data_IF_137323915454
#
_entry.id   IF_137323915454
#
_cell.length_a   1.000
_cell.length_b   1.000
_cell.length_c   1.000
_cell.angle_alpha   90.00
_cell.angle_beta   90.00
_cell.angle_gamma   90.00
#
_symmetry.space_group_name_H-M   'P 1'
#
loop_
_entity.id
_entity.type
_entity.pdbx_description
1 polymer ?
#
# COMPACT_ATOMS: atom_id res chain seq x y z
N UNK A 1 -29.51 -30.94 -38.89
CA UNK A 1 -28.38 -30.87 -38.96
C UNK A 1 -27.21 -30.77 -37.70
N UNK A 2 -26.82 -32.14 -38.02
CA UNK A 2 -25.52 -31.95 -36.38
C UNK A 2 -24.09 -32.31 -37.57
N UNK A 3 -23.07 -31.36 -36.58
CA UNK A 3 -21.54 -31.91 -37.19
C UNK A 3 -21.09 -29.89 -36.95
N UNK A 4 -20.74 -30.23 -35.10
CA UNK A 4 -19.45 -29.34 -35.04
C UNK A 4 -18.75 -29.69 -33.75
N UNK A 5 -18.44 -30.68 -33.42
CA UNK A 5 -17.57 -31.20 -32.23
C UNK A 5 -16.44 -31.65 -32.81
N UNK A 6 -15.42 -31.55 -33.35
CA UNK A 6 -13.78 -32.33 -33.21
C UNK A 6 -13.00 -31.37 -32.94
N UNK A 7 -12.75 -32.00 -31.55
CA UNK A 7 -11.59 -31.45 -30.66
C UNK A 7 -9.80 -32.12 -31.67
N UNK A 8 -9.23 -31.19 -31.49
CA UNK A 8 -8.12 -31.49 -32.05
C UNK A 8 -7.15 -31.87 -31.41
N UNK A 9 -6.87 -32.90 -30.74
CA UNK A 9 -5.87 -33.44 -29.83
C UNK A 9 -4.30 -33.35 -30.49
N UNK A 10 -3.95 -32.72 -31.32
CA UNK A 10 -2.94 -32.49 -32.35
C UNK A 10 -1.59 -31.73 -32.13
N UNK A 11 -0.10 -32.01 -31.49
CA UNK A 11 0.43 -30.99 -30.91
C UNK A 11 1.01 -30.17 -32.24
N UNK A 12 0.36 -29.05 -32.26
CA UNK A 12 0.73 -27.80 -32.68
C UNK A 12 2.17 -27.78 -33.74
N UNK A 13 2.26 -28.02 -34.95
CA UNK A 13 3.72 -28.08 -35.25
C UNK A 13 3.59 -26.71 -36.61
N UNK A 14 4.23 -25.63 -36.71
CA UNK A 14 4.23 -24.83 -37.74
C UNK A 14 4.80 -25.19 -39.55
N UNK A 15 4.34 -24.17 -40.14
CA UNK A 15 4.06 -24.56 -41.26
C UNK A 15 5.57 -24.38 -41.90
N UNK A 16 6.58 -25.61 -41.73
CA UNK A 16 8.15 -25.98 -42.15
C UNK A 16 8.96 -26.55 -41.04
N UNK A 17 8.18 -27.46 -40.56
CA UNK A 17 9.00 -28.73 -39.97
C UNK A 17 9.72 -28.57 -38.26
N UNK A 18 9.46 -27.44 -37.83
CA UNK A 18 10.17 -26.98 -36.49
C UNK A 18 9.32 -27.65 -35.32
N UNK A 19 9.23 -28.39 -34.97
CA UNK A 19 8.42 -28.34 -33.27
C UNK A 19 8.86 -27.25 -31.73
N UNK A 20 8.04 -27.08 -31.62
CA UNK A 20 8.15 -26.62 -30.21
C UNK A 20 8.59 -27.72 -29.00
N UNK A 21 9.98 -27.29 -28.98
CA UNK A 21 10.31 -28.33 -27.92
C UNK A 21 10.27 -27.45 -26.26
N UNK A 22 9.45 -27.98 -25.61
CA UNK A 22 9.55 -27.03 -24.01
C UNK A 22 10.27 -27.68 -23.39
N UNK A 23 11.60 -26.34 -22.97
CA UNK A 23 12.81 -26.26 -22.61
C UNK A 23 12.48 -27.10 -20.50
N UNK A 24 12.47 -28.18 -20.28
CA UNK A 24 12.17 -28.48 -18.94
C UNK A 24 13.87 -28.06 -18.31
N UNK A 25 13.17 -27.31 -17.57
CA UNK A 25 14.07 -26.70 -16.17
C UNK A 25 14.88 -27.98 -15.47
N UNK A 26 16.08 -27.69 -15.11
CA UNK A 26 16.45 -28.98 -13.88
C UNK A 26 16.44 -28.39 -12.94
N UNK A 27 15.04 -29.22 -11.77
CA UNK A 27 15.44 -29.09 -10.02
C UNK A 27 16.44 -29.78 -9.18
N UNK A 28 17.02 -28.79 -8.64
CA UNK A 28 17.94 -29.42 -8.00
C UNK A 28 17.75 -29.76 -6.69
N UNK A 29 17.95 -31.05 -6.47
CA UNK A 29 17.46 -32.28 -5.55
C UNK A 29 17.95 -31.64 -4.07
N UNK A 30 17.38 -31.13 -2.54
CA UNK A 30 18.22 -30.79 -1.65
C UNK A 30 17.42 -31.45 -0.55
N UNK A 31 17.60 -32.47 0.54
CA UNK A 31 17.39 -32.98 1.24
C UNK A 31 16.08 -32.73 1.95
N UNK A 32 15.43 -34.27 2.04
CA UNK A 32 14.12 -34.72 2.82
C UNK A 32 15.18 -34.92 4.27
N UNK A 33 14.77 -34.24 5.06
CA UNK A 33 14.94 -34.78 6.53
C UNK A 33 13.56 -34.40 7.52
N UNK A 34 12.72 -35.59 7.86
CA UNK A 34 11.56 -36.51 8.22
C UNK A 34 11.57 -35.85 9.84
N UNK A 35 10.19 -34.95 9.75
CA UNK A 35 9.54 -35.02 11.42
C UNK A 35 8.34 -34.90 10.91
N UNK A 36 7.59 -36.14 11.50
CA UNK A 36 5.99 -35.92 11.83
C UNK A 36 5.14 -35.35 11.65
N UNK A 37 4.25 -35.80 10.93
CA UNK A 37 2.82 -35.65 10.65
C UNK A 37 2.07 -35.96 12.22
N UNK A 38 2.05 -34.86 12.35
CA UNK A 38 0.79 -33.68 13.38
C UNK A 38 -0.53 -34.02 12.56
N UNK A 39 -1.93 -34.69 12.39
CA UNK A 39 -2.98 -34.56 11.95
C UNK A 39 -3.70 -33.67 12.32
N UNK A 40 -3.17 -32.57 11.75
CA UNK A 40 -4.44 -31.07 11.74
C UNK A 40 -5.86 -32.08 11.51
N UNK A 41 -6.66 -32.44 12.43
CA UNK A 41 -8.15 -31.84 11.68
C UNK A 41 -8.05 -30.51 11.63
N UNK A 42 -8.56 -30.09 10.43
CA UNK A 42 -8.66 -29.05 10.00
C UNK A 42 -10.90 -29.16 10.25
N UNK A 43 -11.15 -29.05 11.15
CA UNK A 43 -12.75 -29.74 11.64
C UNK A 43 -13.30 -27.89 11.25
N UNK A 44 -13.32 -27.48 10.42
CA UNK A 44 -14.42 -26.60 10.20
C UNK A 44 -14.83 -25.93 11.24
N UNK A 45 -14.33 -24.78 11.39
CA UNK A 45 -15.49 -23.86 12.15
C UNK A 45 -14.23 -22.45 11.17
N UNK A 46 -14.64 -22.11 10.35
CA UNK A 46 -14.39 -20.55 9.89
C UNK A 46 -16.43 -20.26 9.37
N UNK A 47 -16.59 -19.77 11.07
CA UNK A 47 -18.13 -19.65 10.79
C UNK A 47 -18.05 -18.14 9.94
N UNK A 48 -18.37 -18.27 8.64
CA UNK A 48 -18.40 -17.35 7.74
C UNK A 48 -19.66 -16.75 8.19
N UNK A 49 -19.27 -15.50 8.56
CA UNK A 49 -20.22 -14.71 9.01
C UNK A 49 -21.04 -14.14 7.65
N UNK A 50 -22.53 -14.58 8.14
CA UNK A 50 -23.20 -14.20 7.05
C UNK A 50 -23.16 -12.46 7.01
N UNK A 51 -22.75 -11.75 6.08
CA UNK A 51 -22.85 -10.11 5.85
C UNK A 51 -23.96 -10.03 5.21
N UNK A 52 -24.84 -9.58 6.33
CA UNK A 52 -26.29 -8.87 6.03
C UNK A 52 -26.07 -7.50 5.13
N UNK A 53 -26.12 -7.53 4.10
CA UNK A 53 -25.86 -6.51 2.98
C UNK A 53 -27.06 -5.22 3.31
N UNK A 54 -26.94 -4.20 4.75
CA UNK A 54 -27.77 -3.21 4.88
C UNK A 54 -27.35 -2.07 4.26
N UNK A 55 -28.26 -1.53 3.49
CA UNK A 55 -28.85 -0.20 3.23
C UNK A 55 -28.87 0.97 3.92
N UNK A 56 -27.84 1.66 4.69
CA UNK A 56 -27.63 2.58 5.27
C UNK A 56 -28.46 3.63 4.60
N UNK A 57 -29.17 5.22 5.63
CA UNK A 57 -29.48 6.22 4.83
C UNK A 57 -27.97 7.12 5.50
N UNK A 58 -27.34 7.82 4.22
CA UNK A 58 -26.61 8.79 4.52
C UNK A 58 -27.33 10.38 4.97
N UNK A 59 -26.09 10.92 5.93
CA UNK A 59 -26.48 12.13 6.39
C UNK A 59 -26.24 13.25 5.18
N UNK A 60 -27.25 14.48 5.70
CA UNK A 60 -27.28 15.23 4.53
C UNK A 60 -27.95 14.91 3.22
N UNK A 61 -27.78 15.88 1.54
CA UNK A 61 -27.97 15.19 0.60
C UNK A 61 -26.59 15.65 -0.30
N UNK A 62 -26.81 14.89 -1.62
CA UNK A 62 -25.71 15.30 -2.88
C UNK A 62 -26.07 15.72 -3.96
N UNK A 63 -25.24 16.19 -4.51
CA UNK A 63 -25.07 16.36 -6.05
C UNK A 63 -24.33 15.51 -6.79
N UNK A 64 -24.28 15.87 -7.99
CA UNK A 64 -23.41 14.85 -9.22
C UNK A 64 -22.68 15.12 -10.04
N UNK A 65 -21.85 15.38 -10.53
CA UNK A 65 -21.50 15.99 -11.69
C UNK A 65 -20.41 14.79 -12.38
N UNK A 66 -20.66 14.07 -13.26
CA UNK A 66 -19.53 12.72 -13.92
C UNK A 66 -19.24 12.15 -12.78
N UNK A 67 -18.38 11.98 -12.42
CA UNK A 67 -17.48 10.90 -11.60
C UNK A 67 -17.47 11.52 -10.03
N UNK A 68 -17.85 12.98 -9.44
CA UNK A 68 -17.84 13.55 -8.52
C UNK A 68 -19.03 13.70 -7.80
N UNK A 69 -19.09 13.29 -6.60
CA UNK A 69 -20.13 13.76 -5.56
C UNK A 69 -19.72 15.33 -4.74
N UNK A 70 -21.10 15.90 -4.97
CA UNK A 70 -20.55 16.94 -4.05
C UNK A 70 -21.62 16.80 -3.13
N UNK A 71 -21.44 16.97 -1.55
CA UNK A 71 -22.01 17.11 -0.46
C UNK A 71 -23.03 18.51 -0.03
N UNK A 72 -23.63 18.26 0.45
CA UNK A 72 -24.66 19.55 0.49
C UNK A 72 -24.78 19.33 2.37
N UNK A 73 -24.82 20.50 2.75
CA UNK A 73 -25.26 20.87 3.88
C UNK A 73 -26.00 20.19 5.02
N UNK A 74 -24.72 19.08 6.26
CA UNK A 74 -25.17 17.75 6.99
C UNK A 74 -24.24 16.97 6.56
N UNK A 75 -23.57 16.78 5.11
CA UNK A 75 -23.08 15.47 4.79
C UNK A 75 -21.63 15.47 5.70
N UNK A 76 -21.67 13.68 5.73
CA UNK A 76 -20.52 13.89 6.53
C UNK A 76 -19.83 12.78 5.75
N UNK A 77 -18.95 12.38 4.59
CA UNK A 77 -18.37 11.54 3.89
C UNK A 77 -17.23 10.65 4.53
N UNK A 78 -16.23 11.29 5.29
CA UNK A 78 -15.50 10.81 5.97
C UNK A 78 -15.87 9.84 7.05
N UNK A 79 -17.40 10.35 7.34
CA UNK A 79 -17.18 9.66 8.72
C UNK A 79 -18.10 7.97 8.01
N UNK A 80 -18.79 8.46 7.20
CA UNK A 80 -19.98 7.44 7.06
C UNK A 80 -19.49 6.68 5.80
N UNK A 81 -18.48 7.35 4.71
CA UNK A 81 -18.16 6.31 3.21
C UNK A 81 -17.05 5.91 3.53
N UNK A 82 -16.21 5.15 2.73
CA UNK A 82 -14.81 4.09 2.70
C UNK A 82 -14.97 4.17 0.95
N UNK A 83 -13.74 4.31 0.78
CA UNK A 83 -13.59 3.05 -0.86
C UNK A 83 -13.69 2.21 -0.50
N UNK A 84 -14.37 1.57 -1.39
CA UNK A 84 -14.90 0.30 -1.74
C UNK A 84 -16.89 0.44 -1.55
N UNK A 85 -17.14 1.37 -0.86
CA UNK A 85 -18.25 1.19 -0.32
C UNK A 85 -19.64 1.09 -1.77
N UNK A 86 -20.49 1.00 -1.82
CA UNK A 86 -21.22 1.19 -2.36
C UNK A 86 -22.74 2.15 -1.97
N UNK A 87 -22.43 3.88 -3.19
CA UNK A 87 -23.24 4.73 -3.10
C UNK A 87 -24.63 4.15 -4.11
N UNK A 88 -25.85 4.23 -2.97
CA UNK A 88 -26.89 4.28 -3.91
C UNK A 88 -27.73 5.37 -3.79
N UNK A 89 -28.57 5.83 -4.92
CA UNK A 89 -29.10 6.95 -5.29
C UNK A 89 -30.34 7.09 -6.05
N UNK A 90 -32.05 7.39 -5.82
CA UNK A 90 -32.74 7.22 -6.41
C UNK A 90 -32.90 8.74 -7.65
N UNK A 91 -32.89 8.90 -8.89
CA UNK A 91 -32.67 9.77 -9.71
C UNK A 91 -34.47 10.45 -9.44
N UNK A 92 -33.94 11.64 -9.01
CA UNK A 92 -35.64 12.73 -9.02
C UNK A 92 -36.56 12.50 -9.63
N UNK A 93 -36.21 12.47 -11.30
CA UNK A 93 -37.06 12.51 -12.78
C UNK A 93 -37.37 11.17 -12.81
N UNK A 94 -36.23 10.01 -12.92
CA UNK A 94 -36.33 8.84 -13.58
C UNK A 94 -37.08 7.99 -12.38
N UNK A 95 -36.52 8.19 -11.42
CA UNK A 95 -37.11 7.45 -10.28
C UNK A 95 -36.22 6.25 -9.99
N UNK A 96 -35.52 5.79 -10.83
CA UNK A 96 -34.44 4.88 -11.23
C UNK A 96 -33.65 4.74 -9.75
N UNK A 97 -33.33 3.50 -9.22
CA UNK A 97 -31.87 3.57 -8.32
C UNK A 97 -30.83 3.06 -8.97
N UNK A 98 -29.66 4.22 -8.70
CA UNK A 98 -28.40 3.72 -9.13
C UNK A 98 -27.53 3.36 -8.14
N UNK A 99 -26.64 2.20 -8.63
CA UNK A 99 -26.19 2.16 -7.47
C UNK A 99 -24.32 2.08 -8.07
N UNK A 100 -22.95 2.93 -7.63
CA UNK A 100 -21.61 3.32 -8.07
C UNK A 100 -20.93 2.83 -7.06
N UNK A 101 -19.55 2.69 -7.21
CA UNK A 101 -19.13 2.57 -6.02
C UNK A 101 -18.05 3.82 -5.73
N UNK A 102 -17.78 3.69 -4.58
CA UNK A 102 -16.52 5.30 -4.15
C UNK A 102 -15.39 4.37 -4.56
N UNK A 103 -14.47 5.20 -5.00
CA UNK A 103 -13.57 5.54 -5.73
C UNK A 103 -12.37 6.17 -4.54
N UNK A 104 -13.12 7.11 -3.79
CA UNK A 104 -11.87 8.47 -2.89
C UNK A 104 -12.82 9.08 -2.57
N UNK A 105 -12.58 9.27 -1.18
CA UNK A 105 -13.00 10.53 0.11
C UNK A 105 -12.16 11.47 0.36
N UNK A 106 -12.40 12.38 -0.12
CA UNK A 106 -11.53 13.88 -0.34
C UNK A 106 -11.90 14.21 1.17
N UNK A 107 -13.08 14.76 1.34
CA UNK A 107 -13.60 15.65 2.51
C UNK A 107 -14.80 14.95 2.46
N UNK A 108 -15.58 15.35 3.77
CA UNK A 108 -16.88 15.03 3.92
C UNK A 108 -17.92 15.72 2.88
N UNK A 109 -17.35 16.74 2.20
CA UNK A 109 -18.70 17.59 1.18
C UNK A 109 -17.82 16.66 -0.19
N UNK A 110 -16.81 15.91 -0.17
CA UNK A 110 -16.41 15.60 -1.94
C UNK A 110 -16.44 14.18 -1.65
N UNK A 111 -15.92 13.61 -2.58
CA UNK A 111 -15.78 12.04 -2.95
C UNK A 111 -15.91 11.70 -4.44
N UNK A 112 -15.28 10.99 -4.96
CA UNK A 112 -15.55 10.65 -6.70
C UNK A 112 -16.20 8.49 -6.50
N UNK A 113 -16.52 8.73 -7.65
CA UNK A 113 -17.42 7.61 -7.92
C UNK A 113 -16.79 6.60 -8.82
N UNK A 114 -16.83 5.69 -9.23
CA UNK A 114 -16.23 4.55 -9.95
C UNK A 114 -17.04 4.74 -11.70
N UNK A 115 -18.09 5.47 -11.69
CA UNK A 115 -18.49 6.13 -12.91
C UNK A 115 -19.62 6.96 -12.81
N UNK A 116 -19.89 7.84 -13.65
CA UNK A 116 -20.93 8.73 -13.41
C UNK A 116 -22.09 8.00 -13.56
N UNK A 117 -23.37 8.48 -13.15
CA UNK A 117 -24.40 8.39 -13.05
C UNK A 117 -25.23 8.65 -14.58
N UNK A 118 -26.54 7.70 -14.77
CA UNK A 118 -27.52 7.93 -16.05
C UNK A 118 -27.44 9.71 -16.48
N UNK A 119 -27.82 10.42 -15.26
CA UNK A 119 -28.16 11.71 -15.30
C UNK A 119 -27.04 12.37 -14.10
N UNK A 120 -26.67 13.59 -14.51
CA UNK A 120 -26.05 14.50 -13.45
C UNK A 120 -27.14 14.76 -12.54
N UNK A 121 -27.01 15.13 -11.04
CA UNK A 121 -27.90 14.94 -9.49
C UNK A 121 -27.79 16.49 -9.62
N UNK A 122 -28.47 17.50 -9.95
CA UNK A 122 -28.90 18.88 -10.16
C UNK A 122 -29.48 19.36 -8.91
N UNK A 123 -30.45 18.61 -8.28
CA UNK A 123 -31.37 18.88 -7.28
C UNK A 123 -30.27 18.43 -6.32
N UNK A 124 -30.84 19.11 -4.80
CA UNK A 124 -30.12 18.15 -3.68
C UNK A 124 -31.07 17.06 -3.08
N UNK A 125 -30.16 15.77 -3.59
CA UNK A 125 -30.97 14.82 -3.60
C UNK A 125 -30.56 13.61 -1.92
N UNK A 126 -31.59 13.18 -1.48
CA UNK A 126 -31.40 12.19 -0.37
C UNK A 126 -30.06 10.88 -1.12
N UNK A 127 -29.05 10.12 -0.70
CA UNK A 127 -28.41 9.17 -0.91
C UNK A 127 -28.72 8.00 0.09
N UNK A 128 -27.87 7.10 0.18
CA UNK A 128 -28.04 5.80 0.55
C UNK A 128 -26.40 5.11 0.46
N UNK A 129 -25.99 4.81 1.12
CA UNK A 129 -24.88 3.43 1.46
C UNK A 129 -24.94 1.68 1.61
N UNK A 130 -23.88 1.17 1.23
CA UNK A 130 -23.45 0.05 1.42
C UNK A 130 -22.40 -0.40 2.22
N UNK A 131 -22.04 -0.76 3.12
CA UNK A 131 -20.74 -1.11 3.49
C UNK A 131 -20.45 -2.08 2.94
N UNK A 132 -19.01 -1.94 2.20
CA UNK A 132 -17.71 -3.42 1.14
C UNK A 132 -17.78 -4.64 2.95
N UNK A 133 -17.79 -5.51 2.30
CA UNK A 133 -17.28 -6.68 3.15
C UNK A 133 -15.87 -6.12 3.71
N UNK A 134 -15.68 -6.06 4.80
CA UNK A 134 -14.38 -5.94 5.32
C UNK A 134 -12.84 -6.92 5.12
N UNK A 135 -12.55 -7.13 4.03
CA UNK A 135 -11.11 -8.30 3.76
C UNK A 135 -10.37 -8.41 5.09
N UNK A 136 -10.80 -8.12 6.23
CA UNK A 136 -9.70 -7.55 7.43
C UNK A 136 -8.24 -8.50 6.83
N UNK A 137 -7.96 -9.64 6.14
CA UNK A 137 -6.76 -10.08 5.82
C UNK A 137 -5.80 -9.38 4.59
N UNK A 138 -6.30 -8.43 3.69
CA UNK A 138 -5.60 -7.49 2.88
C UNK A 138 -5.30 -6.09 3.96
N UNK A 139 -6.18 -5.43 4.58
CA UNK A 139 -5.89 -4.32 5.29
C UNK A 139 -4.58 -4.87 6.37
N UNK A 140 -4.83 -5.98 7.17
CA UNK A 140 -3.59 -5.97 8.09
C UNK A 140 -2.60 -6.67 7.09
N UNK A 141 -2.44 -7.16 6.14
CA UNK A 141 -1.15 -7.09 5.19
C UNK A 141 -0.40 -5.78 4.55
N UNK A 142 -1.39 -4.76 4.63
CA UNK A 142 -0.73 -3.28 3.98
C UNK A 142 -0.62 -2.82 5.33
N UNK A 143 -1.30 -2.91 6.38
CA UNK A 143 -0.67 -2.06 7.59
C UNK A 143 0.81 -2.59 8.15
N UNK A 144 0.81 -3.99 8.22
CA UNK A 144 1.96 -4.76 8.33
C UNK A 144 3.11 -4.48 7.35
N UNK A 145 3.17 -4.20 5.81
CA UNK A 145 4.24 -4.04 5.18
C UNK A 145 4.23 -2.21 5.20
N UNK A 146 3.60 -2.00 5.53
CA UNK A 146 4.12 -0.31 5.91
C UNK A 146 5.06 -0.10 7.71
N UNK A 147 4.81 -0.52 8.46
CA UNK A 147 5.66 -0.86 9.84
C UNK A 147 6.51 -1.79 9.28
N UNK A 148 6.59 -2.65 8.31
CA UNK A 148 7.99 -3.30 8.38
C UNK A 148 8.84 -2.11 7.69
N UNK A 149 8.20 -1.53 6.45
CA UNK A 149 9.47 -0.47 5.35
C UNK A 149 9.60 0.72 6.97
N UNK A 150 8.81 1.32 7.69
CA UNK A 150 9.03 2.05 8.55
C UNK A 150 10.08 1.66 9.41
N UNK A 151 10.40 0.44 10.22
CA UNK A 151 10.90 -0.14 10.90
C UNK A 151 12.43 0.16 9.90
N UNK A 152 12.50 -0.70 8.68
CA UNK A 152 13.61 -1.20 7.89
C UNK A 152 14.10 0.64 7.49
N UNK A 153 13.30 1.65 7.57
CA UNK A 153 13.98 2.73 7.40
C UNK A 153 14.39 3.18 8.67
N UNK A 154 13.88 3.11 9.61
CA UNK A 154 14.49 3.38 11.24
C UNK A 154 15.78 2.91 11.34
N UNK A 155 15.82 1.53 10.90
CA UNK A 155 16.68 0.70 11.33
C UNK A 155 18.20 1.24 10.37
N UNK A 156 17.76 1.48 9.16
CA UNK A 156 18.76 2.18 8.44
C UNK A 156 19.16 3.89 8.63
N UNK A 157 18.66 4.55 9.61
CA UNK A 157 19.18 5.40 9.75
C UNK A 157 20.07 5.39 11.12
N UNK A 158 19.24 4.55 11.71
CA UNK A 158 19.59 4.28 13.43
C UNK A 158 20.78 4.03 12.93
N UNK A 159 21.37 2.94 12.46
CA UNK A 159 22.71 2.53 11.93
C UNK A 159 23.45 3.89 11.45
N UNK A 160 23.32 5.05 11.12
CA UNK A 160 23.61 5.55 10.47
C UNK A 160 25.21 6.72 11.27
N UNK A 161 25.45 5.78 12.06
CA UNK A 161 27.01 6.10 12.42
C UNK A 161 28.10 5.07 12.58
N UNK A 162 27.57 3.72 12.28
CA UNK A 162 28.30 2.81 12.53
C UNK A 162 28.36 1.43 11.41
N UNK A 163 27.30 1.42 11.23
CA UNK A 163 27.02 0.26 9.77
C UNK A 163 27.99 0.07 8.62
N UNK A 164 28.35 1.27 8.55
CA UNK A 164 29.85 1.23 7.30
C UNK A 164 31.01 0.22 7.73
N UNK A 165 30.46 -1.10 8.23
CA UNK A 165 31.69 -1.96 8.88
C UNK A 165 32.79 -2.05 7.45
N UNK A 166 32.71 -1.77 5.85
CA UNK A 166 33.74 -2.05 4.84
C UNK A 166 32.93 -1.38 3.77
N UNK A 167 31.95 0.15 4.20
CA UNK A 167 31.52 0.68 2.48
C UNK A 167 31.87 2.28 2.82
N UNK A 168 32.00 2.82 2.06
CA UNK A 168 32.81 4.05 2.06
C UNK A 168 31.73 4.90 2.44
N UNK A 169 31.77 5.69 3.53
CA UNK A 169 30.82 6.86 4.30
C UNK A 169 30.50 8.40 3.32
N UNK A 170 29.70 8.45 3.26
CA UNK A 170 29.10 9.58 2.56
C UNK A 170 29.19 10.85 3.34
N UNK A 171 29.26 10.44 4.78
CA UNK A 171 28.82 11.87 5.87
C UNK A 171 29.95 11.34 7.39
N UNK A 172 29.92 12.50 7.92
CA UNK A 172 30.71 12.43 9.15
C UNK A 172 30.58 12.85 9.92
N UNK A 173 30.46 12.56 11.35
CA UNK A 173 29.71 13.76 12.77
C UNK A 173 31.18 14.13 13.36
N UNK A 174 30.94 14.98 14.03
CA UNK A 174 31.88 15.70 14.78
C UNK A 174 31.38 17.03 15.86
N UNK A 175 32.17 17.09 17.44
CA UNK A 175 31.86 18.00 18.19
C UNK A 175 32.19 19.47 17.72
N UNK A 176 31.89 20.39 18.23
CA UNK A 176 32.18 21.66 18.29
C UNK A 176 31.57 22.47 19.14
N UNK A 177 32.80 23.09 19.70
CA UNK A 177 32.30 24.19 20.95
C UNK A 177 31.31 25.06 20.64
N UNK A 178 30.14 25.25 21.35
CA UNK A 178 29.30 26.57 21.17
C UNK A 178 29.92 27.63 21.83
N UNK A 179 30.15 28.72 21.24
CA UNK A 179 29.80 30.15 21.27
C UNK A 179 29.27 30.72 22.37
N UNK A 180 29.34 30.38 23.86
CA UNK A 180 28.05 30.71 24.75
C UNK A 180 28.62 30.85 26.37
N UNK A 181 28.39 31.70 26.88
CA UNK A 181 28.89 31.66 27.92
C UNK A 181 28.67 30.48 28.97
N UNK A 182 27.74 29.66 28.97
CA UNK A 182 27.69 27.82 29.36
C UNK A 182 28.20 27.19 28.23
N UNK A 183 29.37 27.25 27.75
CA UNK A 183 30.37 26.51 27.26
C UNK A 183 30.23 24.84 26.80
N UNK A 184 28.79 24.72 26.23
CA UNK A 184 28.43 23.30 25.89
C UNK A 184 28.90 22.70 23.97
N UNK A 185 28.46 21.76 23.70
CA UNK A 185 28.70 21.24 22.73
C UNK A 185 28.04 21.12 21.50
N UNK A 186 28.04 21.05 20.30
CA UNK A 186 27.12 21.07 19.29
C UNK A 186 27.51 19.55 18.69
N UNK A 187 26.88 19.15 18.33
CA UNK A 187 27.29 17.54 16.84
C UNK A 187 26.76 18.37 15.75
N UNK A 188 27.60 18.52 14.97
CA UNK A 188 27.75 18.76 13.68
C UNK A 188 27.81 17.50 12.20
N UNK A 189 26.76 17.62 11.34
CA UNK A 189 26.81 16.16 10.76
C UNK A 189 27.32 17.05 9.42
N UNK A 190 28.47 16.68 8.61
CA UNK A 190 28.82 17.13 7.58
C UNK A 190 29.32 15.98 6.41
N UNK A 191 28.49 16.37 5.16
CA UNK A 191 28.88 15.21 4.20
C UNK A 191 30.01 15.66 3.46
N UNK A 192 30.77 13.96 3.41
CA UNK A 192 32.07 13.84 2.53
C UNK A 192 31.56 14.38 0.90
N UNK A 193 32.13 15.15 0.57
CA UNK A 193 32.01 15.45 -1.08
C UNK A 193 32.04 14.37 -1.93
N UNK A 194 33.19 13.38 -1.62
CA UNK A 194 33.59 12.46 -2.33
C UNK A 194 33.49 10.74 -1.14
N UNK A 195 32.83 9.65 -1.78
CA UNK A 195 32.86 8.65 -0.91
C UNK A 195 34.16 8.22 -0.51
N UNK A 196 34.95 8.62 0.59
CA UNK A 196 35.72 8.65 1.22
C UNK A 196 36.16 7.07 1.88
N UNK A 197 37.27 6.91 2.68
CA UNK A 197 37.06 5.07 3.01
C UNK A 197 36.92 6.04 4.61
N UNK A 198 36.79 4.81 5.73
CA UNK A 198 36.36 5.19 6.53
C UNK A 198 37.56 5.53 7.42
N UNK A 199 38.60 5.45 7.25
CA UNK A 199 40.07 5.86 7.98
C UNK A 199 40.20 7.48 7.72
N UNK A 200 40.01 7.60 6.44
CA UNK A 200 39.99 8.97 5.94
C UNK A 200 38.82 9.84 6.15
N UNK A 201 37.43 9.59 6.21
CA UNK A 201 36.60 10.28 7.81
C UNK A 201 37.00 10.46 9.06
N UNK A 202 37.79 9.44 9.95
CA UNK A 202 38.66 9.89 11.03
C UNK A 202 39.42 10.80 10.93
N UNK A 203 40.07 10.62 9.79
CA UNK A 203 40.95 11.68 9.56
C UNK A 203 40.45 13.20 9.66
N UNK A 204 39.90 13.16 8.93
CA UNK A 204 39.43 14.65 8.48
C UNK A 204 38.08 14.64 9.77
N UNK A 205 37.63 14.13 10.24
CA UNK A 205 36.79 14.40 11.53
C UNK A 205 38.14 14.61 12.87
N UNK A 206 39.47 14.40 13.41
CA UNK A 206 40.35 14.10 13.81
C UNK A 206 40.88 15.41 13.91
N UNK A 207 41.21 15.92 12.42
CA UNK A 207 41.78 17.92 12.02
C UNK A 207 40.64 18.76 12.74
N UNK A 208 39.51 18.15 13.06
CA UNK A 208 38.02 19.31 13.74
C UNK A 208 38.71 19.53 15.03
N UNK A 209 38.98 20.42 15.75
CA UNK A 209 39.42 21.16 16.98
C UNK A 209 37.98 21.03 18.12
N UNK A 210 38.38 20.29 18.37
CA UNK A 210 37.31 20.39 19.79
C UNK A 210 36.32 18.68 19.75
N UNK A 211 36.52 18.29 18.92
CA UNK A 211 35.86 16.81 19.30
C UNK A 211 36.89 16.02 20.69
N UNK A 212 36.09 15.70 21.45
CA UNK A 212 36.85 14.84 22.52
C UNK A 212 37.28 13.16 22.04
N UNK A 213 37.07 12.96 20.93
CA UNK A 213 36.95 11.31 21.19
C UNK A 213 38.62 11.36 19.93
N UNK A 214 38.86 12.59 19.23
CA UNK A 214 39.78 12.59 18.96
C UNK A 214 41.07 13.77 19.17
N UNK A 215 41.42 13.23 20.45
CA UNK A 215 42.34 13.60 21.46
C UNK A 215 43.63 13.22 20.66
#
# INVERSE_FOLDING_TARGET
MSSYNKTVSGKLTLKGGFSLKSRKKATKKTKIHDSKKREHELSASVVSSVFELVKHRGSGRLLSSGTTLMGQMGAKFLQELQVGDAIVIQHPMSLVEETRIIRMVLSDVSASISSAFSSDLVSSTPFYYIKAPKDDQKQQEEEQNEKKKKRKMDEQIAFGTYAGGTEKGGQYTYRVKKSGAYGGYAIVKEDANVERSREDLLDIRAKKKGDRHCM
#
